data_IF_328099189895
#
_entry.id   IF_328099189895
#
_cell.length_a   1.000
_cell.length_b   1.000
_cell.length_c   1.000
_cell.angle_alpha   90.00
_cell.angle_beta   90.00
_cell.angle_gamma   90.00
#
_symmetry.space_group_name_H-M   'P 1'
#
loop_
_entity.id
_entity.type
_entity.pdbx_description
1 polymer ?
#
# COMPACT_ATOMS: atom_id res chain seq x y z
N UNK A 1 27.41 -4.46 -6.91
CA UNK A 1 26.08 -3.32 -7.03
C UNK A 1 25.03 -3.81 -7.18
N UNK A 2 24.88 -5.09 -7.94
CA UNK A 2 23.68 -5.78 -8.76
C UNK A 2 23.37 -6.54 -7.50
N UNK A 3 24.01 -7.61 -6.66
CA UNK A 3 23.57 -7.76 -5.15
C UNK A 3 22.91 -6.80 -4.08
N UNK A 4 23.70 -5.69 -4.46
CA UNK A 4 22.87 -4.97 -3.40
C UNK A 4 21.48 -4.28 -3.63
N UNK A 5 21.53 -3.90 -4.88
CA UNK A 5 20.37 -3.69 -5.62
C UNK A 5 19.06 -5.43 -5.43
N UNK A 6 19.41 -6.37 -6.12
CA UNK A 6 18.31 -7.56 -5.50
C UNK A 6 18.36 -7.67 -3.61
N UNK A 7 19.27 -7.24 -3.12
CA UNK A 7 18.85 -7.31 -1.58
C UNK A 7 18.19 -6.24 -1.46
N UNK A 8 17.90 -5.19 -2.04
CA UNK A 8 16.68 -4.28 -1.92
C UNK A 8 15.60 -4.47 -2.49
N UNK A 9 15.30 -5.25 -3.51
CA UNK A 9 14.54 -5.40 -4.78
C UNK A 9 13.66 -7.01 -3.44
N UNK A 10 14.36 -7.89 -3.17
CA UNK A 10 14.06 -9.16 -2.21
C UNK A 10 13.27 -8.21 -1.21
N UNK A 11 13.81 -7.20 -0.44
CA UNK A 11 12.97 -6.62 0.70
C UNK A 11 11.94 -5.95 0.41
N UNK A 12 11.90 -5.13 -0.73
CA UNK A 12 10.37 -5.04 -0.98
C UNK A 12 9.04 -5.90 -1.72
N UNK A 13 9.64 -7.04 -2.32
CA UNK A 13 8.85 -7.45 -2.70
C UNK A 13 8.55 -8.29 -1.65
N UNK A 14 9.14 -9.02 -0.64
CA UNK A 14 8.64 -9.34 0.72
C UNK A 14 7.42 -8.68 1.35
N UNK A 15 7.71 -7.12 1.45
CA UNK A 15 6.93 -5.99 1.90
C UNK A 15 5.50 -6.35 0.92
N UNK A 16 5.32 -6.02 -0.10
CA UNK A 16 4.48 -6.20 -1.34
C UNK A 16 3.55 -7.25 -1.06
N UNK A 17 4.07 -8.59 -0.70
CA UNK A 17 3.79 -9.94 -0.80
C UNK A 17 3.12 -10.22 0.53
N UNK A 18 3.14 -9.15 1.53
CA UNK A 18 2.62 -9.16 2.98
C UNK A 18 1.34 -8.65 2.79
N UNK A 19 -0.26 -8.84 2.19
CA UNK A 19 -0.87 -8.68 1.53
C UNK A 19 -1.52 -7.84 2.52
N UNK A 20 -1.57 -6.56 2.24
CA UNK A 20 -1.83 -5.23 2.90
C UNK A 20 -3.20 -4.32 2.23
N UNK A 21 -3.38 -3.71 3.13
CA UNK A 21 -4.75 -3.02 2.92
C UNK A 21 -4.51 -2.06 1.34
N UNK A 22 -2.98 -1.42 1.29
CA UNK A 22 -2.75 -0.46 0.29
C UNK A 22 -2.40 -1.63 -1.04
N UNK A 23 -2.46 -2.56 -1.22
CA UNK A 23 -2.46 -3.94 -2.13
C UNK A 23 -3.95 -4.41 -2.44
N UNK A 24 -4.84 -4.41 -1.44
CA UNK A 24 -6.08 -4.64 -1.80
C UNK A 24 -6.60 -3.80 -2.41
N UNK A 25 -6.06 -2.07 -2.13
CA UNK A 25 -6.96 -1.05 -2.84
C UNK A 25 -6.56 -1.10 -4.14
N UNK A 26 -5.21 -1.26 -4.49
CA UNK A 26 -4.82 -1.20 -6.04
C UNK A 26 -5.49 -2.31 -6.63
N UNK A 27 -5.41 -3.51 -5.95
CA UNK A 27 -6.22 -4.41 -6.41
C UNK A 27 -8.15 -3.93 -7.17
N UNK A 28 -8.44 -3.88 -6.13
CA UNK A 28 -9.77 -3.20 -6.07
C UNK A 28 -10.03 -2.05 -7.34
N UNK A 29 -9.00 -1.33 -6.91
CA UNK A 29 -9.25 -0.04 -8.17
C UNK A 29 -8.76 -0.56 -9.48
N UNK A 30 -7.82 -1.52 -10.00
CA UNK A 30 -7.86 -1.99 -11.02
C UNK A 30 -8.81 -3.42 -11.55
N UNK A 31 -9.96 -3.62 -10.88
CA UNK A 31 -11.20 -4.25 -11.28
C UNK A 31 -12.35 -2.99 -11.14
N UNK A 32 -12.20 -2.13 -10.38
CA UNK A 32 -13.67 -1.17 -10.40
C UNK A 32 -13.09 -0.32 -11.54
N UNK A 33 -12.57 0.68 -11.63
CA UNK A 33 -11.74 1.63 -12.44
C UNK A 33 -10.78 1.65 -13.40
N UNK A 34 -10.56 0.28 -13.72
CA UNK A 34 -9.53 0.10 -14.81
C UNK A 34 -7.73 0.13 -14.75
N UNK A 35 -7.23 0.09 -15.48
CA UNK A 35 -5.63 0.12 -15.22
C UNK A 35 -5.18 1.17 -14.82
N UNK A 36 -5.61 2.52 -15.93
CA UNK A 36 -5.13 3.45 -15.95
C UNK A 36 -5.02 4.59 -14.69
N UNK A 37 -6.53 4.20 -13.54
CA UNK A 37 -6.10 4.60 -12.29
C UNK A 37 -5.91 4.04 -10.95
N UNK A 38 -5.88 2.60 -11.26
CA UNK A 38 -4.58 1.61 -10.70
C UNK A 38 -3.16 1.93 -10.99
N UNK A 39 -2.62 2.31 -12.18
CA UNK A 39 -1.45 2.76 -12.24
C UNK A 39 -0.63 4.06 -11.60
N UNK A 40 -1.96 5.38 -11.28
CA UNK A 40 -1.86 6.42 -10.37
C UNK A 40 -2.08 5.88 -9.41
N UNK A 41 -2.72 5.09 -8.59
CA UNK A 41 -2.54 4.88 -7.25
C UNK A 41 -1.34 4.09 -7.21
N UNK A 42 -0.69 3.29 -8.10
CA UNK A 42 0.84 3.00 -7.58
C UNK A 42 1.55 3.81 -7.72
N UNK A 43 1.22 4.84 -8.50
CA UNK A 43 2.50 5.83 -8.29
C UNK A 43 2.70 6.72 -7.38
N UNK A 44 1.08 6.90 -7.04
CA UNK A 44 1.30 7.34 -5.23
C UNK A 44 1.39 6.68 -3.95
N UNK A 45 1.53 5.44 -3.89
CA UNK A 45 1.96 3.70 -3.20
C UNK A 45 3.55 4.42 -3.28
N UNK A 46 4.14 4.40 -4.91
CA UNK A 46 5.77 3.93 -4.57
C UNK A 46 6.19 5.43 -4.51
N UNK A 47 5.61 6.33 -4.34
CA UNK A 47 6.01 8.03 -3.98
C UNK A 47 6.12 8.14 -2.20
N UNK A 48 4.68 8.22 -1.83
CA UNK A 48 5.00 7.63 -0.43
C UNK A 48 6.05 6.84 0.10
N UNK A 49 5.95 5.61 -0.02
CA UNK A 49 7.20 4.45 0.12
C UNK A 49 8.95 5.15 -0.04
N UNK A 50 9.26 5.86 -0.94
CA UNK A 50 10.25 6.91 -1.49
C UNK A 50 10.58 7.85 -0.16
N UNK A 51 9.60 8.49 0.21
CA UNK A 51 9.72 9.20 1.20
C UNK A 51 9.88 8.81 2.85
N UNK A 52 9.25 7.38 3.11
CA UNK A 52 9.00 6.87 4.26
C UNK A 52 10.63 6.11 4.46
N UNK A 53 11.20 5.55 2.38
CA UNK A 53 13.06 5.13 2.82
C UNK A 53 13.72 6.31 3.02
N UNK A 54 13.52 7.58 2.59
CA UNK A 54 14.13 8.79 2.85
C UNK A 54 14.29 9.09 4.35
N UNK A 55 12.96 8.96 4.79
CA UNK A 55 12.65 9.07 6.56
C UNK A 55 13.55 8.23 7.29
N UNK A 56 13.54 6.61 6.71
CA UNK A 56 14.27 6.19 7.53
C UNK A 56 15.82 6.54 7.21
N UNK A 57 16.60 6.61 5.99
CA UNK A 57 17.69 7.19 6.29
C UNK A 57 18.29 8.58 6.98
N UNK A 58 17.26 9.17 7.41
CA UNK A 58 17.36 10.08 8.46
C UNK A 58 17.15 9.82 9.61
N UNK A 59 17.44 8.68 10.24
CA UNK A 59 16.81 7.83 11.19
C UNK A 59 15.52 8.12 12.26
N UNK A 60 14.52 8.57 11.39
CA UNK A 60 13.63 8.95 11.70
C UNK A 60 12.97 7.53 12.61
N UNK A 61 13.30 6.66 11.98
CA UNK A 61 12.51 5.15 12.75
C UNK A 61 12.48 5.31 13.69
N UNK A 62 14.15 5.41 14.75
CA UNK A 62 14.68 4.81 16.03
C UNK A 62 13.55 6.03 16.77
N UNK A 63 13.84 7.35 16.58
CA UNK A 63 12.62 8.43 17.21
C UNK A 63 11.28 7.71 16.93
N UNK A 64 10.86 7.03 16.15
CA UNK A 64 9.78 6.84 16.22
C UNK A 64 9.59 5.70 17.23
N UNK A 65 10.31 4.89 16.99
CA UNK A 65 10.43 3.56 18.18
C UNK A 65 10.71 3.79 19.63
N UNK A 66 11.21 4.74 20.02
CA UNK A 66 10.98 5.33 21.15
C UNK A 66 10.02 6.55 21.68
N UNK A 67 8.92 6.86 20.45
CA UNK A 67 7.74 7.58 21.46
C UNK A 67 6.67 6.53 21.25
N UNK A 68 5.99 5.70 22.56
CA UNK A 68 5.04 5.10 22.11
C UNK A 68 3.52 5.69 21.82
N UNK A 69 3.48 6.72 22.73
CA UNK A 69 2.45 7.63 21.87
C UNK A 69 2.42 8.39 21.29
N UNK A 70 3.25 8.56 20.28
CA UNK A 70 3.01 8.60 18.55
C UNK A 70 2.42 7.72 18.14
N UNK A 71 3.19 6.08 18.45
CA UNK A 71 2.87 5.17 17.71
C UNK A 71 1.58 4.75 18.02
N UNK A 72 0.64 4.81 19.46
CA UNK A 72 -0.44 4.79 19.83
C UNK A 72 -1.91 5.56 19.02
N UNK A 73 -1.32 6.82 18.43
CA UNK A 73 -2.01 7.76 17.82
C UNK A 73 -2.23 7.80 16.66
N UNK A 74 -0.57 7.28 15.83
CA UNK A 74 -0.82 6.68 14.29
C UNK A 74 -1.42 5.96 14.20
N UNK A 75 -1.43 4.64 15.09
CA UNK A 75 -2.38 3.27 15.01
C UNK A 75 -3.73 3.55 15.01
N UNK A 76 -4.62 4.48 16.05
CA UNK A 76 -5.79 5.26 15.95
C UNK A 76 -6.04 5.85 14.59
N UNK A 77 -5.31 6.42 14.16
CA UNK A 77 -5.71 7.46 12.80
C UNK A 77 -5.53 6.29 12.06
N UNK A 78 -5.01 5.09 11.71
CA UNK A 78 -5.06 4.42 10.70
C UNK A 78 -6.21 3.24 10.62
N UNK A 79 -6.08 2.97 11.73
CA UNK A 79 -7.83 2.28 12.01
C UNK A 79 -9.01 2.67 11.40
N UNK A 80 -8.95 4.11 11.97
CA UNK A 80 -10.15 4.97 11.37
C UNK A 80 -9.93 4.94 9.98
N UNK A 81 -9.09 5.57 9.40
CA UNK A 81 -9.21 5.89 7.65
C UNK A 81 -9.30 4.16 7.18
N UNK A 82 -8.54 2.92 7.10
CA UNK A 82 -8.90 1.58 7.04
C UNK A 82 -10.31 0.94 7.20
N UNK A 83 -11.16 1.76 8.53
CA UNK A 83 -12.57 1.92 8.86
C UNK A 83 -13.19 2.75 7.55
N UNK A 84 -12.94 3.61 7.00
CA UNK A 84 -13.68 4.14 6.23
C UNK A 84 -13.64 3.81 4.78
N UNK A 85 -12.21 3.60 4.56
CA UNK A 85 -11.99 2.50 3.34
C UNK A 85 -13.00 1.20 3.00
N UNK A 86 -13.08 0.48 4.13
CA UNK A 86 -13.46 -0.70 4.62
C UNK A 86 -15.68 -0.16 3.92
N UNK A 87 -16.12 0.37 5.04
CA UNK A 87 -17.12 0.98 4.31
C UNK A 87 -17.43 1.73 3.29
N UNK A 88 -16.66 2.49 2.41
CA UNK A 88 -16.58 2.83 1.35
C UNK A 88 -16.79 1.50 0.34
N UNK A 89 -15.95 0.66 0.69
CA UNK A 89 -15.70 -0.10 -0.06
C UNK A 89 -17.45 -1.50 0.16
N UNK A 90 -17.57 -1.04 1.18
CA UNK A 90 -18.99 -2.40 1.24
C UNK A 90 -20.09 -1.62 0.84
N UNK A 91 -20.77 -0.47 1.24
CA UNK A 91 -21.65 -0.21 1.02
C UNK A 91 -21.93 0.17 -0.34
N UNK A 92 -21.40 0.16 -1.46
CA UNK A 92 -21.64 0.19 -3.20
C UNK A 92 -22.29 -1.44 -3.09
N UNK A 93 -21.20 -1.75 -2.82
CA UNK A 93 -20.83 -3.39 -3.11
C UNK A 93 -22.51 -4.07 -2.40
N UNK A 94 -23.26 -3.39 -1.76
CA UNK A 94 -24.51 -4.26 -1.48
C UNK A 94 -25.45 -3.53 -1.99
N UNK A 95 -25.84 -1.95 -2.64
CA UNK A 95 -26.47 -1.32 -3.47
C UNK A 95 -26.36 -1.08 -4.62
N UNK A 96 -25.57 -1.21 -5.20
CA UNK A 96 -25.71 -1.20 -7.05
C UNK A 96 -24.57 -2.34 -7.61
N UNK A 97 -25.31 -3.36 -8.35
CA UNK A 97 -24.34 -3.96 -9.39
C UNK A 97 -23.56 -3.45 -10.30
N UNK A 98 -23.96 -2.04 -10.21
CA UNK A 98 -23.92 -1.64 -11.50
C UNK A 98 -22.64 -0.32 -11.72
N UNK A 99 -21.73 -0.85 -12.99
CA UNK A 99 -20.62 0.35 -13.14
C UNK A 99 -21.12 1.94 -12.64
N UNK A 100 -20.39 2.04 -11.50
CA UNK A 100 -20.27 3.36 -11.37
C UNK A 100 -19.31 4.47 -12.63
N UNK A 101 -20.03 5.09 -13.48
CA UNK A 101 -19.84 5.58 -14.47
C UNK A 101 -18.97 6.76 -13.73
N UNK A 102 -17.74 6.55 -13.51
CA UNK A 102 -17.04 8.43 -13.01
C UNK A 102 -16.42 9.05 -14.37
N UNK A 103 -16.60 10.39 -14.00
CA UNK A 103 -16.11 11.00 -15.12
C UNK A 103 -14.80 11.03 -14.95
N UNK A 104 -14.20 10.77 -16.49
CA UNK A 104 -12.69 10.24 -16.10
C UNK A 104 -11.52 10.83 -14.98
N UNK A 105 -11.64 12.32 -15.25
CA UNK A 105 -10.33 12.66 -15.15
C UNK A 105 -10.69 13.00 -12.86
N UNK A 106 -11.78 12.94 -12.65
CA UNK A 106 -11.96 12.87 -11.23
C UNK A 106 -11.87 11.81 -10.22
N UNK A 107 -11.96 10.63 -11.20
CA UNK A 107 -11.99 9.63 -10.56
C UNK A 107 -10.42 8.92 -11.01
N UNK A 108 -9.40 9.46 -11.27
CA UNK A 108 -8.18 9.70 -11.65
C UNK A 108 -7.23 10.24 -10.81
N UNK A 109 -7.46 11.44 -10.46
CA UNK A 109 -6.88 12.25 -9.08
C UNK A 109 -7.99 11.51 -8.13
N UNK A 110 -8.86 11.28 -7.54
CA UNK A 110 -9.40 10.35 -6.69
C UNK A 110 -8.64 9.37 -6.24
N UNK A 111 -8.29 8.50 -7.14
CA UNK A 111 -7.31 6.98 -7.22
C UNK A 111 -5.93 7.56 -6.73
N UNK A 112 -5.25 8.35 -7.15
CA UNK A 112 -3.95 8.94 -6.50
C UNK A 112 -4.31 9.69 -5.22
N UNK A 113 -4.79 10.26 -4.74
CA UNK A 113 -4.96 11.08 -3.48
C UNK A 113 -5.76 9.97 -2.55
N UNK A 114 -6.82 8.82 -2.75
CA UNK A 114 -7.34 7.95 -2.14
C UNK A 114 -5.77 7.19 -1.44
N UNK A 115 -5.38 6.65 -2.96
CA UNK A 115 -3.78 5.54 -2.50
C UNK A 115 -2.65 6.41 -1.40
N UNK A 116 -2.67 7.36 -2.12
CA UNK A 116 -1.51 8.45 -0.83
C UNK A 116 -1.92 8.28 0.46
N UNK A 117 -3.24 8.68 1.09
CA UNK A 117 -3.88 9.03 1.83
C UNK A 117 -3.91 6.88 2.54
N UNK A 118 -4.37 6.34 2.18
CA UNK A 118 -4.07 4.81 3.04
C UNK A 118 -2.86 4.58 2.88
N UNK A 119 -1.69 4.75 1.97
CA UNK A 119 -0.07 4.30 2.31
C UNK A 119 0.45 5.68 3.66
N UNK A 120 0.21 6.46 3.42
CA UNK A 120 0.74 7.22 4.44
C UNK A 120 0.38 7.24 6.06
N UNK A 121 -1.41 6.63 5.93
CA UNK A 121 -2.03 6.19 7.29
C UNK A 121 -1.54 4.55 7.66
N UNK A 122 -0.93 3.75 6.87
CA UNK A 122 -0.66 2.68 7.11
C UNK A 122 0.06 2.24 7.97
N UNK A 123 -0.28 1.73 9.09
CA UNK A 123 0.64 1.31 9.81
C UNK A 123 1.57 0.19 9.88
N UNK A 124 1.47 -1.00 9.23
CA UNK A 124 2.06 -1.42 8.79
C UNK A 124 3.51 -1.39 7.35
N UNK A 125 3.23 -0.34 6.70
CA UNK A 125 4.16 0.30 5.47
C UNK A 125 4.97 1.54 6.93
N UNK A 126 4.05 1.88 7.74
CA UNK A 126 5.55 2.73 8.26
C UNK A 126 6.36 1.93 9.43
N UNK A 127 5.73 1.19 9.92
CA UNK A 127 6.58 0.25 10.82
C UNK A 127 7.29 -0.82 9.84
N UNK A 128 7.44 -1.02 8.98
CA UNK A 128 7.96 -1.53 7.79
C UNK A 128 9.44 -0.66 7.64
N UNK A 129 8.37 -0.08 6.60
CA UNK A 129 10.27 1.50 6.18
C UNK A 129 11.01 1.82 7.16
N UNK A 130 10.34 2.42 8.44
CA UNK A 130 11.25 3.03 9.67
C UNK A 130 11.79 2.09 10.14
N UNK A 131 10.96 0.77 10.54
CA UNK A 131 11.42 0.12 11.48
C UNK A 131 12.13 -1.12 11.21
N UNK A 132 11.93 -1.69 10.24
CA UNK A 132 12.76 -2.82 9.58
C UNK A 132 13.79 -2.37 8.71
N UNK A 133 13.94 -1.36 7.54
CA UNK A 133 14.83 -0.63 6.53
C UNK A 133 15.57 -0.12 7.74
N UNK A 134 15.42 0.64 8.55
CA UNK A 134 16.77 1.59 10.14
C UNK A 134 17.28 0.29 10.92
N UNK A 135 17.04 -0.55 10.53
CA UNK A 135 17.48 -1.99 11.34
C UNK A 135 18.45 -2.58 10.27
N UNK A 136 17.90 -3.01 8.85
CA UNK A 136 18.88 -2.86 7.91
C UNK A 136 19.76 -2.74 7.57
N UNK A 137 19.73 -1.31 7.29
CA UNK A 137 20.77 -0.10 7.24
C UNK A 137 21.86 -0.03 8.29
N UNK A 138 21.59 -0.35 9.56
CA UNK A 138 22.74 -0.07 10.81
C UNK A 138 23.51 -1.48 10.58
N UNK A 139 22.61 -2.78 10.47
CA UNK A 139 23.24 -3.90 10.31
C UNK A 139 24.18 -4.09 9.25
N UNK A 140 23.75 -3.92 7.71
CA UNK A 140 24.93 -3.73 6.89
C UNK A 140 25.97 -2.74 6.47
N UNK A 141 25.96 -1.61 7.46
CA UNK A 141 26.92 -0.32 7.29
C UNK A 141 27.40 -0.01 6.30
N UNK A 142 26.16 -0.12 4.70
CA UNK A 142 26.49 0.37 3.06
C UNK A 142 27.74 1.23 3.49
N UNK A 143 28.20 1.46 2.22
CA UNK A 143 28.82 2.98 1.54
C UNK A 143 27.03 3.87 1.09
N UNK A 144 27.69 5.13 1.10
CA UNK A 144 26.76 5.99 0.66
C UNK A 144 25.36 5.83 -0.58
N UNK A 145 26.90 4.93 -1.66
CA UNK A 145 26.02 4.56 -3.02
C UNK A 145 25.45 3.21 -3.28
N UNK A 146 26.39 2.19 -2.28
CA UNK A 146 25.53 0.92 -2.17
C UNK A 146 24.17 1.16 -1.27
N UNK A 147 23.82 2.16 -0.44
CA UNK A 147 22.60 2.66 0.38
C UNK A 147 21.47 3.06 -0.73
N UNK A 148 22.13 3.96 -1.16
CA UNK A 148 21.25 4.54 -2.90
C UNK A 148 20.78 3.45 -3.48
N UNK A 149 21.70 2.64 -4.18
CA UNK A 149 21.03 1.18 -4.84
C UNK A 149 20.53 0.53 -4.35
N UNK A 150 20.30 -0.02 -2.86
CA UNK A 150 19.35 -0.56 -1.99
C UNK A 150 18.36 0.01 -2.25
N UNK A 151 18.18 1.18 -1.67
CA UNK A 151 16.95 2.32 -2.14
C UNK A 151 15.67 2.13 -2.94
N UNK A 152 16.71 1.86 -4.19
CA UNK A 152 16.38 1.66 -5.75
C UNK A 152 15.68 0.53 -5.69
N UNK A 153 16.16 -0.42 -5.28
CA UNK A 153 16.01 -1.65 -5.36
C UNK A 153 14.56 -1.81 -4.24
N UNK A 154 14.66 -1.33 -3.53
CA UNK A 154 13.45 -1.57 -2.58
C UNK A 154 12.39 -0.86 -3.09
N UNK A 155 12.47 0.59 -3.57
CA UNK A 155 11.58 1.35 -4.48
C UNK A 155 10.82 0.68 -5.93
N UNK A 156 11.73 -0.02 -6.46
CA UNK A 156 11.70 -0.69 -7.96
C UNK A 156 10.37 -2.10 -7.98
N UNK A 157 10.87 -2.46 -6.22
CA UNK A 157 9.85 -3.54 -6.42
C UNK A 157 8.63 -3.28 -5.93
N UNK A 158 8.41 -2.36 -5.20
CA UNK A 158 7.44 -1.59 -5.24
C UNK A 158 6.09 -1.44 -6.56
N UNK A 159 7.18 -1.04 -7.13
CA UNK A 159 6.66 -0.01 -8.42
C UNK A 159 6.03 -1.57 -9.25
N UNK A 160 6.95 -2.49 -9.67
CA UNK A 160 6.72 -4.10 -9.71
C UNK A 160 5.72 -4.31 -9.57
N UNK A 161 5.67 -5.34 -8.39
CA UNK A 161 4.74 -5.37 -7.61
C UNK A 161 3.37 -5.24 -8.14
N UNK A 162 3.36 -4.09 -7.47
CA UNK A 162 1.96 -3.46 -7.96
C UNK A 162 1.39 -2.93 -9.15
N UNK A 163 2.53 -3.15 -10.18
CA UNK A 163 2.01 -2.71 -11.67
C UNK A 163 1.71 -4.00 -11.82
N UNK A 164 2.55 -4.81 -11.84
CA UNK A 164 2.09 -6.52 -12.48
C UNK A 164 0.85 -6.43 -11.92
N UNK A 165 0.03 -6.68 -11.00
CA UNK A 165 -0.94 -7.16 -9.98
C UNK A 165 -1.85 -6.11 -10.35
N UNK A 166 -1.92 -4.90 -10.54
CA UNK A 166 -2.90 -3.94 -11.46
C UNK A 166 -3.03 -4.51 -12.77
N UNK A 167 -2.19 -4.57 -13.67
CA UNK A 167 -1.75 -5.24 -15.11
C UNK A 167 -2.77 -6.85 -14.76
N UNK A 168 -2.27 -7.71 -14.12
CA UNK A 168 -3.47 -9.30 -14.21
C UNK A 168 -4.73 -9.04 -13.84
N UNK A 169 -4.76 -8.02 -12.71
CA UNK A 169 -6.63 -8.21 -12.39
C UNK A 169 -7.20 -7.05 -12.91
N UNK A 170 -6.90 -6.07 -14.36
CA UNK A 170 -7.40 -5.47 -15.00
C UNK A 170 -7.39 -6.11 -16.40
N UNK A 171 -6.55 -7.35 -15.98
CA UNK A 171 -7.26 -8.26 -17.64
C UNK A 171 -7.93 -9.47 -17.40
N UNK A 172 -7.84 -9.87 -15.81
CA UNK A 172 -8.78 -10.58 -14.92
C UNK A 172 -10.33 -10.11 -15.18
N UNK A 173 -10.08 -8.82 -15.29
CA UNK A 173 -11.88 -8.21 -14.89
C UNK A 173 -12.92 -8.42 -16.21
N UNK A 174 -12.37 -8.90 -17.58
CA UNK A 174 -12.25 -9.22 -18.29
C UNK A 174 -13.28 -10.25 -18.99
N UNK A 175 -13.15 -11.49 -17.70
CA UNK A 175 -13.39 -12.63 -17.49
C UNK A 175 -14.36 -12.88 -16.42
N UNK A 176 -14.28 -11.96 -15.46
CA UNK A 176 -14.88 -11.83 -14.43
C UNK A 176 -16.54 -11.63 -14.27
N UNK A 177 -17.21 -12.55 -14.14
CA UNK A 177 -18.83 -12.13 -14.17
C UNK A 177 -19.11 -11.22 -12.73
N UNK A 178 -20.62 -10.28 -13.01
CA UNK A 178 -20.72 -9.27 -12.32
C UNK A 178 -20.88 -9.52 -10.61
N UNK A 179 -21.16 -11.00 -10.72
CA UNK A 179 -21.85 -11.97 -9.58
C UNK A 179 -19.77 -12.06 -8.69
N UNK A 180 -19.32 -12.48 -9.31
CA UNK A 180 -17.72 -12.49 -8.90
C UNK A 180 -16.88 -11.17 -8.92
N UNK A 181 -17.45 -10.04 -9.03
CA UNK A 181 -16.59 -9.14 -9.06
C UNK A 181 -17.20 -8.41 -7.46
N UNK A 182 -18.20 -8.63 -7.49
CA UNK A 182 -19.11 -7.90 -6.30
C UNK A 182 -18.77 -8.89 -5.33
N UNK A 183 -18.66 -10.31 -5.15
CA UNK A 183 -17.97 -11.02 -3.89
C UNK A 183 -16.60 -10.99 -3.90
N UNK A 184 -15.70 -10.55 -4.54
CA UNK A 184 -14.30 -10.09 -4.72
C UNK A 184 -14.54 -8.63 -3.67
N UNK A 185 -15.34 -7.66 -4.06
CA UNK A 185 -15.21 -6.23 -3.34
C UNK A 185 -15.79 -6.78 -2.12
N UNK A 186 -16.85 -7.37 -1.53
CA UNK A 186 -16.90 -7.91 -0.43
C UNK A 186 -15.92 -8.70 0.39
N UNK A 187 -15.12 -9.51 0.19
CA UNK A 187 -14.19 -10.13 0.49
C UNK A 187 -13.05 -9.28 1.07
N UNK A 188 -12.98 -7.82 0.32
CA UNK A 188 -11.66 -7.05 0.40
C UNK A 188 -12.11 -6.28 1.37
N UNK A 189 -13.11 -5.78 1.02
CA UNK A 189 -13.90 -4.53 2.20
C UNK A 189 -13.74 -5.35 3.94
N UNK A 190 -14.16 -6.50 3.64
CA UNK A 190 -14.03 -7.43 4.83
C UNK A 190 -12.64 -7.58 5.69
N UNK A 191 -12.15 -8.06 4.64
CA UNK A 191 -10.67 -8.00 5.09
C UNK A 191 -10.12 -6.76 5.33
N UNK A 192 -10.15 -5.22 5.13
CA UNK A 192 -10.01 -4.11 5.27
C UNK A 192 -10.59 -3.72 6.52
N UNK A 193 -11.91 -4.26 6.77
CA UNK A 193 -12.36 -4.39 8.20
C UNK A 193 -11.85 -5.30 9.43
N UNK A 194 -11.26 -6.10 9.03
CA UNK A 194 -10.45 -7.05 10.03
C UNK A 194 -9.46 -6.26 10.48
N UNK A 195 -9.23 -5.56 9.22
CA UNK A 195 -7.33 -5.11 9.41
C UNK A 195 -7.62 -4.00 10.54
N UNK A 196 -8.74 -3.17 10.17
CA UNK A 196 -9.00 -2.10 10.84
C UNK A 196 -8.93 -2.32 12.41
N UNK A 197 -9.89 -3.97 12.89
CA UNK A 197 -10.37 -4.14 14.01
C UNK A 197 -9.01 -4.45 14.84
N UNK A 198 -8.00 -5.42 13.86
CA UNK A 198 -6.85 -5.74 14.58
C UNK A 198 -5.95 -4.47 14.77
N UNK A 199 -5.89 -3.57 14.05
CA UNK A 199 -4.88 -2.31 14.08
C UNK A 199 -5.54 -1.47 15.62
N UNK A 200 -6.86 -1.57 16.04
CA UNK A 200 -7.24 -1.45 16.77
C UNK A 200 -6.59 -1.62 18.04
N UNK A 201 -6.65 -3.25 18.83
CA UNK A 201 -6.70 -3.85 19.13
C UNK A 201 -5.83 -4.85 19.20
N UNK A 202 -4.31 -4.69 18.37
CA UNK A 202 -3.25 -5.01 18.83
C UNK A 202 -2.39 -4.18 19.91
N UNK A 203 -1.73 -5.25 20.50
CA UNK A 203 -1.03 -4.69 21.71
C UNK A 203 0.46 -4.42 21.74
#
# INVERSE_FOLDING_TARGET
MLNTFLGGLRLGIILQLSVGPVFLFVLQTAITRGITSALLAVTAVTLIDACYILLALLGIGTWLQNNPLLQKRLRYLSALILLFFALQTFFPAVKQPHVLSFNGNAALTNSFAAAAVLTLSNPLTIIFWLGILSAQLVKEQFTNLRLFIFCCGCISATFIVLSSTAFLCSKATLLLTPLLQQLLKTLISGFLMLMAYRTLFSH
#
